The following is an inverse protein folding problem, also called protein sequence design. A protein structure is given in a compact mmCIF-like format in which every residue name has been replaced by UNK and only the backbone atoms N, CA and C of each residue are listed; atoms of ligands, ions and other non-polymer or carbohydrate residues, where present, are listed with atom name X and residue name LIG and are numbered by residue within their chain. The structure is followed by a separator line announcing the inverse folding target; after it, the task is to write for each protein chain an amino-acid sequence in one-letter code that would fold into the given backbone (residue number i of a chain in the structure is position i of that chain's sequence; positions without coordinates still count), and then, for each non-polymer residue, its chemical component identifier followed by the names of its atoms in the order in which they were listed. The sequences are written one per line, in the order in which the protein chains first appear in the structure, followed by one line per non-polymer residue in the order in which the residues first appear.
data_IF_000991758372
#
_entry.id   IF_000991758372
#
_cell.length_a   1.000
_cell.length_b   1.000
_cell.length_c   1.000
_cell.angle_alpha   90.00
_cell.angle_beta   90.00
_cell.angle_gamma   90.00
#
_symmetry.space_group_name_H-M   'P 1'
#
loop_
_entity.id
_entity.type
_entity.pdbx_description
1 polymer ?
#
# COMPACT_ATOMS: atom_id res chain seq x y z
N UNK A 1 -24.18 1.25 -4.20
CA UNK A 1 -23.02 2.00 -4.79
C UNK A 1 -22.17 0.69 -4.44
N UNK A 2 -21.39 1.08 -5.49
CA UNK A 2 -20.34 0.44 -6.20
C UNK A 2 -18.86 0.96 -6.22
N UNK A 3 -18.04 -0.09 -5.25
CA UNK A 3 -16.82 0.67 -4.86
C UNK A 3 -15.60 -0.22 -5.62
N UNK A 4 -14.33 0.23 -6.55
CA UNK A 4 -13.64 -0.59 -6.55
C UNK A 4 -11.83 0.08 -6.45
N UNK A 5 -11.17 -0.98 -6.12
CA UNK A 5 -10.04 -0.99 -5.20
C UNK A 5 -9.20 -1.85 -6.28
N UNK A 6 -7.36 -1.78 -6.16
CA UNK A 6 -6.43 -2.77 -6.79
C UNK A 6 -6.25 -2.18 -7.97
N UNK A 7 -6.02 -2.91 -8.68
CA UNK A 7 -5.53 -3.22 -10.65
C UNK A 7 -6.82 -2.55 -11.22
N UNK A 8 -7.56 -2.67 -10.70
CA UNK A 8 -8.91 -2.27 -11.61
C UNK A 8 -9.16 -0.82 -11.44
N UNK A 9 -9.25 0.10 -9.89
CA UNK A 9 -9.01 1.09 -10.30
C UNK A 9 -8.21 2.14 -9.89
N UNK A 10 -8.33 3.23 -10.43
CA UNK A 10 -7.69 4.66 -10.63
C UNK A 10 -8.10 6.28 -9.80
N UNK A 11 -7.66 6.45 -8.57
CA UNK A 11 -7.76 7.65 -7.98
C UNK A 11 -6.31 8.79 -8.19
N UNK A 12 -6.45 9.62 -7.34
CA UNK A 12 -5.54 10.78 -7.68
C UNK A 12 -3.95 10.60 -6.67
N UNK A 13 -3.11 10.78 -6.91
CA UNK A 13 -1.78 10.51 -6.08
C UNK A 13 -1.63 12.14 -6.02
N UNK A 14 0.11 12.20 -5.65
CA UNK A 14 0.31 13.20 -5.42
C UNK A 14 0.76 13.95 -6.54
N UNK A 15 1.27 15.43 -6.59
CA UNK A 15 1.62 16.37 -7.39
C UNK A 15 0.62 15.75 -9.35
N UNK A 16 -0.42 15.71 -9.02
CA UNK A 16 -1.26 15.80 -10.33
C UNK A 16 -0.87 14.20 -11.20
N UNK A 17 -0.39 13.21 -10.40
CA UNK A 17 -0.20 12.01 -10.75
C UNK A 17 -1.63 11.01 -10.32
N UNK A 18 -1.74 9.80 -10.77
CA UNK A 18 -2.34 9.13 -11.16
C UNK A 18 -1.83 7.81 -9.89
N UNK A 19 -2.39 6.92 -9.07
CA UNK A 19 -2.44 5.66 -8.69
C UNK A 19 -2.12 4.41 -9.38
N UNK A 20 -0.71 4.14 -9.64
CA UNK A 20 -0.25 3.08 -10.73
C UNK A 20 -1.44 1.67 -9.95
N UNK A 21 -0.73 0.83 -10.79
CA UNK A 21 -0.51 -0.60 -10.43
C UNK A 21 0.27 -0.81 -9.56
N UNK A 22 0.16 -1.53 -8.10
CA UNK A 22 0.98 -1.32 -7.37
C UNK A 22 0.19 -2.25 -5.87
N UNK A 23 0.95 -3.12 -5.21
CA UNK A 23 0.57 -3.33 -3.74
C UNK A 23 0.49 -2.06 -3.05
N UNK A 24 1.46 -0.94 -3.12
CA UNK A 24 1.55 0.37 -2.44
C UNK A 24 -0.11 0.93 -2.52
N UNK A 25 -0.56 1.18 -3.46
CA UNK A 25 -1.58 1.52 -3.49
C UNK A 25 -3.11 0.91 -3.63
N UNK A 26 -2.78 -0.33 -3.80
CA UNK A 26 -4.13 -1.47 -3.82
C UNK A 26 -4.62 -2.06 -2.26
N UNK A 27 -3.28 -1.76 -1.60
CA UNK A 27 -3.81 -2.67 -0.35
C UNK A 27 -4.44 -1.35 0.27
N UNK A 28 -4.26 -0.01 0.34
CA UNK A 28 -4.88 0.74 0.94
C UNK A 28 -6.14 1.30 0.76
N UNK A 29 -6.55 1.30 -0.85
CA UNK A 29 -7.79 1.42 -1.67
C UNK A 29 -8.46 0.38 -1.09
N UNK A 30 -7.91 -1.11 -0.94
CA UNK A 30 -8.74 -2.08 -0.94
C UNK A 30 -9.53 -1.73 0.99
N UNK A 31 -8.52 -1.42 1.84
CA UNK A 31 -9.34 -0.59 3.03
C UNK A 31 -10.16 0.02 2.77
N UNK A 32 -10.08 1.13 2.22
CA UNK A 32 -11.00 2.09 2.22
C UNK A 32 -11.88 2.30 1.67
N UNK A 33 -11.91 1.20 0.08
CA UNK A 33 -13.00 0.23 -0.34
C UNK A 33 -13.70 -0.21 1.00
N UNK A 34 -13.39 -1.09 1.60
CA UNK A 34 -13.75 -1.90 2.44
C UNK A 34 -14.51 -1.35 3.49
N UNK A 35 -13.86 -0.30 4.36
CA UNK A 35 -14.24 0.73 5.18
C UNK A 35 -15.54 1.30 4.95
N UNK A 36 -15.75 1.81 3.68
CA UNK A 36 -17.03 2.91 2.65
C UNK A 36 -18.05 2.08 2.27
N UNK A 37 -17.70 0.67 2.00
CA UNK A 37 -18.95 -0.21 2.50
C UNK A 37 -19.84 -0.38 3.64
N UNK A 38 -18.75 -0.78 4.54
CA UNK A 38 -19.45 -0.68 5.96
C UNK A 38 -20.13 1.14 6.96
N UNK A 39 -19.68 1.91 6.07
CA UNK A 39 -20.10 2.86 6.31
C UNK A 39 -20.76 2.94 6.09
N UNK A 40 -21.80 2.70 4.73
CA UNK A 40 -22.74 2.90 3.65
C UNK A 40 -23.92 2.10 4.25
N UNK A 41 -23.37 1.44 5.01
CA UNK A 41 -24.32 0.15 5.84
C UNK A 41 -24.71 0.63 6.93
N UNK A 42 -24.15 1.18 7.56
CA UNK A 42 -24.35 1.76 8.86
C UNK A 42 -24.53 3.61 8.93
N UNK A 43 -24.97 4.14 7.48
CA UNK A 43 -25.48 5.93 7.67
C UNK A 43 -24.54 6.48 8.21
N UNK A 44 -22.80 5.95 8.49
CA UNK A 44 -21.42 6.74 8.85
C UNK A 44 -20.51 7.37 7.89
N UNK A 45 -19.84 8.39 8.16
CA UNK A 45 -19.12 9.38 6.73
C UNK A 45 -18.78 8.08 6.46
N UNK A 46 -18.12 8.45 4.75
CA UNK A 46 -17.02 7.53 4.68
C UNK A 46 -15.30 8.00 4.74
N UNK A 47 -14.54 7.17 4.50
CA UNK A 47 -13.25 7.64 4.53
C UNK A 47 -12.63 7.99 3.17
N UNK A 48 -11.89 8.99 2.79
CA UNK A 48 -11.53 9.58 1.54
C UNK A 48 -10.51 8.84 1.20
N UNK A 49 -10.01 8.39 -0.01
CA UNK A 49 -8.19 7.78 0.19
C UNK A 49 -7.46 8.69 -0.53
N UNK A 50 -6.36 8.46 0.48
CA UNK A 50 -5.02 9.52 0.38
C UNK A 50 -4.03 8.48 -0.28
N UNK A 51 -2.92 8.41 -1.20
CA UNK A 51 -1.83 7.47 -1.24
C UNK A 51 -0.77 8.19 -0.92
N UNK A 52 -0.27 7.38 -0.46
CA UNK A 52 1.35 7.85 0.65
C UNK A 52 2.05 7.79 -0.71
N UNK A 53 3.50 8.68 -0.48
CA UNK A 53 4.66 9.07 -1.41
C UNK A 53 4.88 7.84 -2.30
N UNK A 54 5.47 7.99 -3.58
CA UNK A 54 5.42 7.06 -4.25
C UNK A 54 6.57 6.51 -3.55
N UNK A 55 7.09 5.00 -3.92
CA UNK A 55 7.90 4.22 -3.62
C UNK A 55 7.99 2.84 -4.41
N UNK A 56 9.26 2.53 -4.73
CA UNK A 56 9.63 1.58 -5.58
C UNK A 56 10.63 0.39 -5.27
N UNK A 57 10.93 -0.49 -4.54
CA UNK A 57 12.18 -1.76 -4.80
C UNK A 57 12.11 -2.66 -5.13
N UNK A 58 12.95 -2.70 -6.33
CA UNK A 58 13.20 -3.80 -7.07
C UNK A 58 14.13 -5.20 -6.66
N UNK A 59 13.74 -6.06 -6.67
CA UNK A 59 14.38 -6.85 -6.56
C UNK A 59 15.34 -7.47 -7.63
N UNK A 60 16.94 -7.56 -7.11
CA UNK A 60 18.23 -7.99 -8.19
C UNK A 60 18.24 -9.40 -8.20
N UNK A 61 17.90 -10.33 -7.14
CA UNK A 61 18.49 -11.82 -6.99
C UNK A 61 19.74 -11.50 -6.06
N UNK A 62 20.76 -12.20 -6.40
CA UNK A 62 21.84 -12.19 -5.72
C UNK A 62 22.50 -10.89 -5.55
N UNK A 63 22.46 -10.27 -6.65
CA UNK A 63 22.88 -8.66 -6.65
C UNK A 63 22.08 -7.72 -5.81
N UNK A 64 21.25 -8.39 -4.54
CA UNK A 64 20.83 -7.19 -3.75
C UNK A 64 19.29 -6.94 -4.38
N UNK A 65 19.28 -5.50 -4.43
CA UNK A 65 17.87 -4.60 -4.49
C UNK A 65 18.43 -3.10 -4.85
N UNK A 66 17.17 -2.86 -5.16
CA UNK A 66 17.57 -0.64 -5.74
C UNK A 66 15.82 -0.44 -5.14
N UNK A 67 16.52 0.50 -3.96
CA UNK A 67 14.96 1.13 -3.65
C UNK A 67 14.56 2.46 -3.94
N UNK A 68 13.73 2.96 -4.57
CA UNK A 68 13.35 4.66 -5.51
C UNK A 68 12.60 5.23 -4.51
N UNK A 69 12.25 6.35 -4.39
CA UNK A 69 11.58 7.19 -3.84
C UNK A 69 10.89 8.54 -4.95
N UNK A 70 9.64 8.36 -4.82
CA UNK A 70 9.11 10.02 -5.58
C UNK A 70 8.45 8.87 -7.20
N UNK A 71 8.16 9.67 -8.38
CA UNK A 71 7.93 9.39 -9.07
C UNK A 71 9.06 9.80 -10.07
N UNK A 72 9.97 10.56 -10.10
CA UNK A 72 11.35 10.38 -10.55
C UNK A 72 12.26 8.88 -10.55
N UNK A 73 11.73 8.18 -9.23
CA UNK A 73 12.48 6.93 -9.01
C UNK A 73 13.86 7.84 -8.18
N UNK A 74 14.44 8.63 -7.02
CA UNK A 74 15.73 8.77 -7.15
C UNK A 74 15.79 7.74 -6.47
N UNK A 75 17.27 6.96 -6.75
CA UNK A 75 17.90 6.09 -6.14
C UNK A 75 17.81 6.30 -4.31
N UNK A 76 17.57 5.54 -3.74
CA UNK A 76 17.74 6.21 -1.77
C UNK A 76 18.44 4.66 -1.37
N UNK A 77 18.48 3.67 -1.61
CA UNK A 77 19.20 2.58 -1.56
C UNK A 77 19.63 1.28 -2.17
N UNK A 78 20.62 0.64 -1.97
CA UNK A 78 20.96 -0.45 -3.36
C UNK A 78 21.94 -0.98 -2.72
N UNK A 79 21.87 -2.41 -3.18
CA UNK A 79 22.53 -3.47 -2.56
C UNK A 79 22.22 -4.54 -1.76
N UNK A 80 22.92 -4.93 -0.75
CA UNK A 80 22.60 -5.95 0.52
C UNK A 80 21.24 -4.99 1.24
N UNK A 81 21.25 -4.27 1.49
CA UNK A 81 20.44 -3.28 2.24
C UNK A 81 19.30 -3.04 1.89
N UNK A 82 19.08 -2.52 0.42
CA UNK A 82 18.22 -2.55 -0.03
C UNK A 82 17.24 -3.92 -0.52
N UNK A 83 17.78 -4.93 -0.46
CA UNK A 83 17.37 -6.19 -0.27
C UNK A 83 16.29 -6.73 1.53
N UNK A 84 17.23 -6.18 2.67
CA UNK A 84 16.12 -6.40 3.70
C UNK A 84 14.82 -5.83 3.43
N UNK A 85 15.26 -4.61 3.29
CA UNK A 85 14.56 -3.91 3.51
C UNK A 85 13.22 -4.13 2.55
N UNK A 86 13.48 -4.81 1.27
CA UNK A 86 12.51 -4.98 0.28
C UNK A 86 11.54 -6.59 0.80
N UNK A 87 12.63 -7.28 1.65
CA UNK A 87 12.07 -8.78 2.13
C UNK A 87 11.13 -8.27 3.12
N UNK A 88 11.55 -7.14 4.33
CA UNK A 88 10.61 -6.76 4.90
C UNK A 88 9.10 -6.12 4.56
N UNK A 89 8.57 -5.46 3.71
CA UNK A 89 8.04 -4.82 2.53
C UNK A 89 7.18 -6.17 2.01
N UNK A 90 8.18 -7.35 1.65
CA UNK A 90 6.84 -8.66 1.43
C UNK A 90 6.54 -8.81 2.44
N UNK A 91 7.29 -9.30 3.61
CA UNK A 91 6.80 -10.35 4.18
C UNK A 91 6.31 -9.66 6.28
N UNK A 92 6.47 -8.52 6.00
CA UNK A 92 6.04 -7.98 7.21
C UNK A 92 4.99 -6.60 6.97
N UNK A 93 5.21 -6.11 5.96
CA UNK A 93 3.94 -4.58 5.34
C UNK A 93 2.96 -5.71 4.53
N UNK A 94 3.31 -6.01 2.85
CA UNK A 94 2.22 -6.30 2.06
C UNK A 94 1.20 -7.48 2.60
N UNK A 95 1.92 -8.57 3.15
CA UNK A 95 1.40 -10.14 3.71
C UNK A 95 1.74 -10.00 4.95
N UNK A 96 0.48 -10.23 5.79
CA UNK A 96 0.48 -9.99 7.48
C UNK A 96 0.71 -11.74 7.44
N UNK A 97 1.74 -12.23 8.47
CA UNK A 97 1.70 -13.56 8.11
C UNK A 97 0.93 -14.10 9.51
N UNK A 98 -0.33 -13.85 9.96
CA UNK A 98 -1.02 -13.92 11.10
C UNK A 98 -2.23 -14.67 10.68
N UNK A 99 -2.05 -16.04 10.94
CA UNK A 99 -3.52 -16.95 11.62
C UNK A 99 -4.06 -16.69 12.84
N UNK A 100 -4.73 -14.91 12.85
CA UNK A 100 -5.33 -14.78 14.02
C UNK A 100 -6.28 -13.70 13.93
N UNK A 101 -7.48 -14.26 13.82
CA UNK A 101 -8.45 -12.73 13.65
C UNK A 101 -7.95 -11.06 14.80
N UNK A 102 -7.68 -11.34 15.88
CA UNK A 102 -7.43 -10.01 16.28
C UNK A 102 -6.41 -9.30 15.74
N UNK A 103 -5.00 -10.39 15.50
CA UNK A 103 -4.26 -9.38 14.80
C UNK A 103 -4.46 -9.13 13.30
N UNK A 104 -4.96 -9.58 12.51
CA UNK A 104 -5.79 -9.42 11.31
C UNK A 104 -6.79 -8.01 11.27
N UNK A 105 -7.32 -8.06 12.13
CA UNK A 105 -8.03 -6.65 12.93
C UNK A 105 -7.19 -5.57 13.51
N UNK A 106 -6.63 -5.52 13.77
CA UNK A 106 -5.42 -4.54 14.50
C UNK A 106 -4.97 -4.22 13.65
N UNK A 107 -4.51 -5.27 12.55
CA UNK A 107 -3.19 -4.08 11.18
C UNK A 107 -3.87 -3.69 10.22
N UNK A 108 -5.97 -4.18 9.95
CA UNK A 108 -6.61 -3.42 9.36
C UNK A 108 -6.58 -2.13 9.72
N UNK A 109 -6.59 -1.40 10.76
CA UNK A 109 -6.75 -0.58 11.11
C UNK A 109 -5.66 0.31 11.18
N UNK A 110 -3.92 -0.03 10.99
CA UNK A 110 -2.72 0.15 10.70
C UNK A 110 -2.41 1.78 9.53
N UNK A 111 -2.92 1.59 8.40
CA UNK A 111 -2.78 1.98 7.42
C UNK A 111 -4.02 3.15 7.40
N UNK A 112 -4.74 3.42 8.37
CA UNK A 112 -5.92 4.45 8.14
C UNK A 112 -5.76 5.48 8.85
N UNK A 113 -4.74 5.61 9.72
CA UNK A 113 -3.93 6.59 10.74
C UNK A 113 -3.12 7.45 9.84
N UNK A 114 -3.53 8.59 9.14
CA UNK A 114 -2.27 9.68 8.69
C UNK A 114 -3.09 10.70 9.32
#
# INVERSE_FOLDING_TARGET
MVYAAGDTAVAAAEDGHHTIQSCQHAQPMGKCAGYNVAAGLLGTAPLPFTADPYSNALDLGSAGAVLTAGWERTVTATGPEAKTMKQDINTMWIYPAVDDPEQILAQASRLLNS
#
